data_IF_578818365436
#
_entry.id   IF_578818365436
#
_cell.length_a   1.000
_cell.length_b   1.000
_cell.length_c   1.000
_cell.angle_alpha   90.00
_cell.angle_beta   90.00
_cell.angle_gamma   90.00
#
_symmetry.space_group_name_H-M   'P 1'
#
loop_
_entity.id
_entity.type
_entity.pdbx_description
1 polymer ?
#
# COMPACT_ATOMS: atom_id res chain seq x y z
N UNK A 1 38.64 -3.63 -5.34
CA UNK A 1 37.96 -3.61 -3.77
C UNK A 1 37.17 -2.10 -3.93
N UNK A 2 37.24 -0.62 -4.31
CA UNK A 2 37.05 0.05 -4.63
C UNK A 2 35.42 0.10 -5.32
N UNK A 3 35.49 -0.30 -6.81
CA UNK A 3 34.38 -0.35 -7.80
C UNK A 3 33.62 -1.42 -7.36
N UNK A 4 33.52 -2.85 -6.41
CA UNK A 4 32.72 -3.38 -5.74
C UNK A 4 32.48 -2.44 -4.34
N UNK A 5 33.04 -2.12 -3.56
CA UNK A 5 32.34 -1.34 -2.27
C UNK A 5 31.41 0.16 -3.50
N UNK A 6 31.51 0.76 -4.15
CA UNK A 6 30.82 1.78 -5.00
C UNK A 6 29.78 0.47 -5.32
N UNK A 7 29.79 -0.58 -5.90
CA UNK A 7 28.25 -0.98 -6.66
C UNK A 7 27.15 -1.45 -5.39
N UNK A 8 27.95 -1.89 -4.04
CA UNK A 8 27.25 -2.32 -2.80
C UNK A 8 25.90 -0.96 -2.74
N UNK A 9 27.17 0.46 -2.61
CA UNK A 9 26.56 1.44 -1.93
C UNK A 9 25.50 1.95 -3.13
N UNK A 10 25.48 1.95 -4.11
CA UNK A 10 24.57 2.22 -5.24
C UNK A 10 23.83 1.15 -5.28
N UNK A 11 23.73 -0.32 -5.13
CA UNK A 11 22.46 -1.02 -4.90
C UNK A 11 21.84 -0.67 -3.33
N UNK A 12 22.41 -0.22 -2.42
CA UNK A 12 21.55 0.12 -1.04
C UNK A 12 20.80 1.62 -1.47
N UNK A 13 21.14 2.39 -2.22
CA UNK A 13 20.23 3.18 -2.31
C UNK A 13 19.80 3.17 -3.37
N UNK A 14 19.23 2.82 -4.51
CA UNK A 14 18.68 2.44 -5.14
C UNK A 14 17.40 1.55 -4.48
N UNK A 15 17.79 0.35 -3.70
CA UNK A 15 16.69 -0.31 -3.09
C UNK A 15 15.62 0.60 -2.19
N UNK A 16 16.77 1.59 -1.24
CA UNK A 16 16.32 2.39 -0.42
C UNK A 16 15.02 3.46 -0.97
N UNK A 17 15.47 4.01 -2.20
CA UNK A 17 14.79 4.88 -2.82
C UNK A 17 13.75 4.21 -3.64
N UNK A 18 13.99 3.17 -4.52
CA UNK A 18 12.59 2.43 -4.77
C UNK A 18 11.06 1.72 -3.63
N UNK A 19 12.52 1.28 -2.42
CA UNK A 19 11.13 1.21 -1.05
C UNK A 19 10.04 2.43 -1.08
N UNK A 20 10.97 3.30 -0.75
CA UNK A 20 9.98 4.69 -0.25
C UNK A 20 9.00 5.36 -1.48
N UNK A 21 9.52 5.35 -2.40
CA UNK A 21 8.48 5.65 -4.00
C UNK A 21 7.38 4.90 -3.58
N UNK A 22 7.59 3.64 -3.50
CA UNK A 22 6.73 2.44 -3.85
C UNK A 22 5.17 2.62 -2.55
N UNK A 23 6.20 3.07 -1.48
CA UNK A 23 5.13 3.36 -0.02
C UNK A 23 4.21 4.37 -0.06
N UNK A 24 5.15 5.83 -0.77
CA UNK A 24 4.18 6.62 -1.12
C UNK A 24 3.60 6.93 -2.38
N UNK A 25 3.13 5.88 -3.03
CA UNK A 25 2.70 5.91 -4.58
C UNK A 25 1.36 4.53 -4.55
N UNK A 26 1.81 3.40 -3.14
CA UNK A 26 0.89 2.29 -3.57
C UNK A 26 0.54 2.45 -1.97
N UNK A 27 -0.80 2.23 -1.95
CA UNK A 27 -2.00 2.17 -0.93
C UNK A 27 -1.98 0.50 -0.67
N UNK A 28 -1.67 0.15 0.25
CA UNK A 28 -1.68 -1.35 1.07
C UNK A 28 -3.00 -2.03 0.52
N UNK A 29 -2.98 -3.34 0.03
CA UNK A 29 -3.94 -4.49 -0.42
C UNK A 29 -5.34 -4.09 0.40
N UNK A 30 -4.58 -4.07 1.87
CA UNK A 30 -6.11 -4.30 3.24
C UNK A 30 -6.83 -3.06 2.64
N UNK A 31 -6.07 -1.42 2.58
CA UNK A 31 -6.70 -0.53 2.48
C UNK A 31 -7.64 -0.46 0.69
N UNK A 32 -7.20 -0.85 0.39
CA UNK A 32 -7.37 -1.09 -1.34
C UNK A 32 -8.31 -1.79 -1.17
N UNK A 33 -8.52 -2.42 -1.14
CA UNK A 33 -9.76 -3.75 -1.00
C UNK A 33 -10.51 -3.74 0.09
N UNK A 34 -10.54 -2.84 1.29
CA UNK A 34 -11.62 -2.62 2.20
C UNK A 34 -12.69 -1.68 1.29
N UNK A 35 -13.44 -2.39 0.91
CA UNK A 35 -15.13 -1.93 1.11
C UNK A 35 -15.39 -1.20 2.34
N UNK A 36 -15.99 0.06 2.40
CA UNK A 36 -16.53 0.34 3.71
C UNK A 36 -17.22 -0.65 4.09
N UNK A 37 -17.34 -1.61 4.35
CA UNK A 37 -18.35 -3.13 5.14
C UNK A 37 -19.74 -2.38 5.86
N UNK A 38 -20.96 -1.90 5.11
CA UNK A 38 -21.93 -2.30 5.77
C UNK A 38 -21.97 -3.67 6.00
N UNK A 39 -21.85 -4.14 7.30
CA UNK A 39 -22.14 -5.83 7.57
C UNK A 39 -23.33 -6.10 7.74
N UNK A 40 -23.92 -7.52 6.94
CA UNK A 40 -24.59 -7.90 6.73
C UNK A 40 -26.09 -7.75 8.05
N UNK A 41 -25.55 -7.63 9.20
CA UNK A 41 -25.93 -7.44 10.67
C UNK A 41 -26.21 -5.85 10.46
N UNK A 42 -25.71 -5.04 9.89
CA UNK A 42 -25.86 -3.28 10.85
C UNK A 42 -26.66 -2.62 9.43
N UNK A 43 -28.04 -2.94 9.14
CA UNK A 43 -29.25 -2.95 8.36
C UNK A 43 -29.52 -0.93 8.41
N UNK A 44 -28.83 -0.49 9.05
CA UNK A 44 -29.14 1.04 9.31
C UNK A 44 -28.25 1.60 7.49
N UNK A 45 -27.53 1.16 7.10
CA UNK A 45 -26.75 1.82 5.89
C UNK A 45 -26.72 0.93 4.63
N UNK A 46 -27.41 -0.33 4.75
CA UNK A 46 -27.58 -1.07 3.89
C UNK A 46 -28.51 -0.68 2.23
N UNK A 47 -28.00 -0.91 1.56
CA UNK A 47 -28.70 -0.07 0.11
C UNK A 47 -30.16 -0.65 -0.09
N UNK A 48 -30.87 -1.23 0.66
CA UNK A 48 -32.51 -1.46 0.63
C UNK A 48 -33.08 -0.28 0.97
N UNK A 49 -33.43 0.77 0.42
CA UNK A 49 -34.35 1.92 0.27
C UNK A 49 -35.35 2.32 1.31
N UNK A 50 -35.16 2.84 2.48
CA UNK A 50 -36.35 2.97 3.20
C UNK A 50 -37.69 2.87 2.66
N UNK A 51 -38.78 2.16 2.34
CA UNK A 51 -40.00 2.42 1.76
C UNK A 51 -40.40 3.06 2.46
#
# INVERSE_FOLDING_TARGET
>A
MKAFIAAVICAAAIGVGASYVLHVQQETVDVAFSTSETRVGDPGHNLVGMN
#
